data_IF_959499344477
#
_entry.id   IF_959499344477
#
_cell.length_a   1.000
_cell.length_b   1.000
_cell.length_c   1.000
_cell.angle_alpha   90.00
_cell.angle_beta   90.00
_cell.angle_gamma   90.00
#
_symmetry.space_group_name_H-M   'P 1'
#
loop_
_entity.id
_entity.type
_entity.pdbx_description
1 polymer ?
#
# COMPACT_ATOMS: atom_id res chain seq x y z
N UNK A 1 -11.17 25.59 -41.87
CA UNK A 1 -10.13 25.27 -41.71
C UNK A 1 -9.83 26.05 -40.23
N UNK A 2 -9.81 27.20 -39.72
CA UNK A 2 -9.69 27.59 -38.06
C UNK A 2 -10.71 26.89 -37.63
N UNK A 3 -11.74 26.99 -37.84
CA UNK A 3 -12.55 26.58 -37.20
C UNK A 3 -13.16 25.32 -36.13
N UNK A 4 -12.79 24.42 -37.29
CA UNK A 4 -12.59 23.15 -36.84
C UNK A 4 -11.03 22.83 -36.00
N UNK A 5 -9.99 23.94 -36.56
CA UNK A 5 -8.57 23.46 -35.49
C UNK A 5 -9.30 24.34 -34.37
N UNK A 6 -10.31 25.33 -33.79
CA UNK A 6 -9.95 25.92 -32.85
C UNK A 6 -11.14 24.41 -31.70
N UNK A 7 -12.03 24.09 -32.38
CA UNK A 7 -12.85 23.27 -31.66
C UNK A 7 -11.98 21.76 -31.28
N UNK A 8 -11.03 21.14 -32.00
CA UNK A 8 -9.98 20.07 -31.51
C UNK A 8 -9.11 20.80 -30.37
N UNK A 9 -8.99 21.88 -30.11
CA UNK A 9 -7.95 22.15 -29.21
C UNK A 9 -8.65 22.91 -28.14
N UNK A 10 -9.95 23.26 -28.24
CA UNK A 10 -11.20 23.05 -26.94
C UNK A 10 -11.36 22.23 -26.60
N UNK A 11 -11.57 21.47 -27.09
CA UNK A 11 -11.94 19.65 -26.74
C UNK A 11 -11.08 18.81 -26.65
N UNK A 12 -9.56 19.32 -26.44
CA UNK A 12 -8.73 18.82 -26.15
C UNK A 12 -8.55 19.12 -24.29
N UNK A 13 -8.22 20.68 -24.27
CA UNK A 13 -8.21 21.48 -23.13
C UNK A 13 -9.41 20.94 -22.26
N UNK A 14 -10.65 21.11 -22.53
CA UNK A 14 -11.36 20.46 -21.69
C UNK A 14 -11.53 19.07 -21.70
N UNK A 15 -10.96 18.13 -21.95
CA UNK A 15 -10.53 16.92 -22.22
C UNK A 15 -9.64 16.48 -20.93
N UNK A 16 -8.38 17.19 -21.12
CA UNK A 16 -7.73 17.57 -20.08
C UNK A 16 -7.80 18.18 -18.97
N UNK A 17 -8.58 19.15 -18.59
CA UNK A 17 -8.83 19.58 -17.39
C UNK A 17 -9.87 18.44 -16.57
N UNK A 18 -10.81 17.67 -16.94
CA UNK A 18 -11.67 16.70 -16.51
C UNK A 18 -11.16 15.40 -16.32
N UNK A 19 -9.74 15.15 -17.62
CA UNK A 19 -9.05 14.09 -17.10
C UNK A 19 -8.62 14.61 -15.56
N UNK A 20 -7.70 15.68 -15.17
CA UNK A 20 -6.79 16.22 -14.01
C UNK A 20 -8.02 15.79 -13.30
N UNK A 21 -9.06 16.56 -13.14
CA UNK A 21 -10.43 16.55 -12.05
C UNK A 21 -10.59 14.68 -11.87
N UNK A 22 -10.69 13.97 -12.63
CA UNK A 22 -10.59 12.60 -12.72
C UNK A 22 -9.99 11.69 -12.06
N UNK A 23 -8.21 12.23 -11.42
CA UNK A 23 -7.57 11.47 -10.56
C UNK A 23 -6.77 10.89 -11.36
N UNK A 24 -6.43 11.55 -12.73
CA UNK A 24 -5.72 11.20 -13.85
C UNK A 24 -4.33 11.72 -13.36
N UNK A 25 -3.91 12.78 -12.41
CA UNK A 25 -2.74 13.44 -11.65
C UNK A 25 -2.53 12.41 -11.51
N UNK A 26 -0.56 12.49 -11.33
CA UNK A 26 0.08 11.74 -10.78
C UNK A 26 0.26 11.77 -8.76
N UNK A 27 -0.26 10.57 -8.08
CA UNK A 27 0.22 10.72 -6.85
C UNK A 27 1.53 10.55 -6.56
N UNK A 28 2.17 11.93 -5.61
CA UNK A 28 3.32 12.08 -5.28
C UNK A 28 3.48 11.13 -4.31
N UNK A 29 4.68 10.11 -4.31
CA UNK A 29 5.16 9.76 -2.95
C UNK A 29 6.05 10.02 -2.69
N UNK A 30 6.29 11.15 -1.18
CA UNK A 30 7.17 11.17 -0.51
C UNK A 30 8.10 9.96 0.12
N UNK A 31 9.43 10.30 -0.48
CA UNK A 31 10.49 8.93 -0.28
C UNK A 31 10.59 9.34 1.35
N UNK A 32 10.85 8.05 2.21
CA UNK A 32 10.79 7.57 3.41
C UNK A 32 12.52 7.94 3.46
N UNK A 33 12.63 8.41 5.01
CA UNK A 33 14.27 8.44 5.52
C UNK A 33 14.43 6.84 5.74
N UNK A 34 15.32 6.52 5.68
CA UNK A 34 16.05 5.31 5.81
C UNK A 34 16.86 5.17 7.65
N UNK A 35 16.56 4.34 8.13
CA UNK A 35 17.18 4.22 9.42
C UNK A 35 18.82 4.43 9.48
N UNK A 36 19.82 3.94 10.25
CA UNK A 36 21.07 3.64 10.21
C UNK A 36 21.15 2.00 10.00
N UNK A 37 20.33 1.48 10.56
CA UNK A 37 20.46 -0.23 10.62
C UNK A 37 19.95 -0.61 8.91
N UNK A 38 18.68 -0.13 8.47
CA UNK A 38 18.29 -0.46 7.07
C UNK A 38 19.47 0.12 6.32
N UNK A 39 20.02 0.92 6.13
CA UNK A 39 20.93 1.64 5.22
C UNK A 39 22.06 0.46 5.54
N UNK A 40 22.36 -0.26 6.86
CA UNK A 40 23.53 -1.08 6.51
C UNK A 40 23.04 -2.02 6.31
N UNK A 41 21.63 -2.79 6.58
CA UNK A 41 20.79 -3.73 5.78
C UNK A 41 21.19 -3.65 4.26
N UNK A 42 21.25 -2.94 3.72
CA UNK A 42 20.94 -2.68 2.17
C UNK A 42 22.51 -2.81 1.74
N UNK A 43 23.52 -2.31 2.82
CA UNK A 43 24.84 -2.49 1.87
C UNK A 43 25.42 -3.86 1.93
N UNK A 44 24.71 -4.93 2.93
CA UNK A 44 24.90 -6.16 2.87
C UNK A 44 24.30 -6.66 2.03
N UNK A 45 23.37 -6.65 1.44
CA UNK A 45 22.29 -7.58 0.67
C UNK A 45 22.84 -6.65 -0.80
N UNK A 46 23.10 -5.75 -0.78
CA UNK A 46 23.80 -5.25 -2.26
C UNK A 46 25.15 -6.06 -2.32
N UNK A 47 26.05 -6.13 -1.06
CA UNK A 47 27.31 -7.16 -1.72
C UNK A 47 26.80 -8.65 -1.67
N UNK A 48 26.00 -9.01 -1.05
CA UNK A 48 25.50 -10.52 -1.54
C UNK A 48 24.61 -10.34 -2.81
N UNK A 49 24.27 -9.56 -3.52
CA UNK A 49 23.50 -9.75 -4.97
C UNK A 49 25.01 -9.68 -5.99
N UNK A 50 26.25 -9.19 -5.25
CA UNK A 50 27.54 -9.01 -6.02
C UNK A 50 27.79 -10.34 -6.34
N UNK A 51 28.15 -10.91 -5.50
CA UNK A 51 28.54 -12.52 -5.29
C UNK A 51 27.62 -13.45 -5.91
N UNK A 52 26.23 -13.31 -5.66
CA UNK A 52 25.19 -13.57 -6.34
C UNK A 52 24.19 -13.02 -7.57
N UNK A 53 24.40 -12.55 -8.64
CA UNK A 53 23.15 -11.54 -9.10
C UNK A 53 22.34 -12.49 -9.63
N UNK A 54 21.86 -13.48 -9.39
CA UNK A 54 20.13 -14.41 -9.58
C UNK A 54 19.89 -14.61 -8.01
N UNK A 55 19.91 -14.05 -7.28
CA UNK A 55 19.35 -14.37 -6.04
C UNK A 55 18.17 -13.62 -5.53
N UNK A 56 16.71 -14.59 -6.04
CA UNK A 56 15.76 -13.96 -5.83
C UNK A 56 14.87 -13.35 -4.67
N UNK A 57 15.70 -14.44 -3.63
CA UNK A 57 15.24 -13.81 -2.60
C UNK A 57 16.49 -12.27 -1.71
N UNK A 58 17.45 -12.27 -1.82
CA UNK A 58 17.68 -11.07 -1.89
C UNK A 58 17.36 -9.74 -2.71
N UNK A 59 17.05 -10.58 -4.11
CA UNK A 59 16.46 -9.15 -4.85
C UNK A 59 14.85 -8.95 -4.49
N UNK A 60 14.43 -10.20 -3.84
CA UNK A 60 12.86 -9.67 -3.12
C UNK A 60 13.28 -8.28 -2.35
N UNK A 61 14.15 -8.89 -1.05
CA UNK A 61 14.50 -8.41 0.30
C UNK A 61 14.87 -6.48 -0.48
N UNK A 62 15.46 -6.57 -1.23
CA UNK A 62 16.15 -5.06 -1.45
C UNK A 62 14.85 -4.34 -2.14
N UNK A 63 13.93 -5.07 -2.93
CA UNK A 63 13.02 -4.59 -3.70
C UNK A 63 12.12 -4.02 -3.03
N UNK A 64 12.08 -4.57 -1.82
CA UNK A 64 10.96 -4.68 -0.68
C UNK A 64 11.25 -3.49 0.34
N UNK A 65 12.51 -3.36 0.49
CA UNK A 65 13.21 -2.52 1.64
C UNK A 65 12.29 -0.76 0.39
N UNK A 66 13.55 -1.02 -0.80
CA UNK A 66 12.58 0.03 -1.54
C UNK A 66 11.29 0.61 -1.72
N UNK A 67 10.35 -0.17 -1.80
CA UNK A 67 9.42 -0.53 -1.93
C UNK A 67 8.70 0.33 -0.30
N UNK A 68 9.18 0.43 0.65
CA UNK A 68 8.60 0.83 2.02
C UNK A 68 8.80 1.90 1.93
N UNK A 69 9.98 2.58 1.77
CA UNK A 69 10.84 3.91 1.53
C UNK A 69 10.19 4.81 0.19
N UNK A 70 9.70 4.55 -0.83
CA UNK A 70 8.93 4.91 -1.65
C UNK A 70 10.46 4.97 -2.42
N UNK A 71 11.22 3.96 -2.71
CA UNK A 71 12.33 4.36 -3.88
C UNK A 71 11.57 3.48 -5.18
N UNK A 72 10.67 3.92 -5.62
CA UNK A 72 9.39 3.19 -6.66
C UNK A 72 10.23 2.52 -7.54
N UNK A 73 11.24 3.47 -8.24
CA UNK A 73 11.92 2.84 -9.52
C UNK A 73 12.79 1.74 -9.13
N UNK A 74 13.62 2.16 -8.12
CA UNK A 74 14.67 1.22 -7.66
C UNK A 74 13.81 -0.17 -7.18
N UNK A 75 13.07 -0.15 -6.39
CA UNK A 75 12.39 -1.39 -5.81
C UNK A 75 11.52 -2.17 -7.21
N UNK A 76 11.23 -1.37 -8.60
CA UNK A 76 10.54 -1.88 -9.51
C UNK A 76 12.11 -2.40 -10.46
N UNK A 77 12.65 -2.21 -10.13
CA UNK A 77 13.88 -3.01 -11.20
C UNK A 77 14.39 -4.19 -10.49
N UNK A 78 14.55 -4.29 -8.93
CA UNK A 78 14.82 -5.46 -8.21
C UNK A 78 13.92 -6.50 -8.52
N UNK A 79 12.34 -6.10 -8.15
CA UNK A 79 11.21 -6.60 -7.91
C UNK A 79 10.83 -7.17 -9.36
N UNK A 80 11.25 -7.04 -10.38
CA UNK A 80 10.94 -7.70 -12.00
C UNK A 80 12.09 -8.17 -11.94
N UNK A 81 13.41 -8.53 -11.49
CA UNK A 81 14.42 -9.18 -11.63
C UNK A 81 13.65 -10.45 -10.79
N UNK A 82 13.30 -10.34 -9.50
CA UNK A 82 12.93 -11.19 -8.87
C UNK A 82 11.61 -12.33 -9.31
N UNK A 83 11.05 -11.74 -10.40
CA UNK A 83 9.58 -11.93 -10.75
C UNK A 83 9.72 -12.62 -11.87
N UNK A 84 11.05 -12.12 -12.11
CA UNK A 84 11.21 -13.26 -13.79
C UNK A 84 11.64 -14.13 -13.48
N UNK A 85 13.07 -14.63 -12.27
CA UNK A 85 13.63 -15.39 -12.17
C UNK A 85 12.71 -16.60 -11.37
N UNK A 86 11.30 -16.18 -10.02
CA UNK A 86 10.87 -16.82 -9.46
C UNK A 86 9.09 -16.05 -9.66
N UNK A 87 8.53 -16.46 -10.99
CA UNK A 87 7.32 -15.70 -10.85
C UNK A 87 6.10 -16.66 -10.52
N UNK A 88 6.07 -17.43 -9.26
CA UNK A 88 4.97 -18.36 -9.05
C UNK A 88 5.57 -17.99 -7.93
N UNK A 89 6.75 -17.51 -6.85
CA UNK A 89 6.89 -16.96 -5.58
C UNK A 89 5.64 -16.62 -5.13
N UNK A 90 5.16 -16.56 -3.76
CA UNK A 90 4.04 -15.57 -2.96
C UNK A 90 4.59 -14.71 -2.68
N UNK A 91 5.83 -14.49 -1.76
CA UNK A 91 6.26 -12.87 -1.38
C UNK A 91 6.76 -12.24 -2.74
N UNK A 92 7.24 -12.46 -3.71
CA UNK A 92 8.09 -12.06 -4.48
C UNK A 92 7.02 -11.09 -5.59
N UNK A 93 5.31 -12.10 -5.64
CA UNK A 93 4.33 -11.32 -6.54
C UNK A 93 3.75 -10.24 -5.75
N UNK A 94 3.71 -10.72 -3.91
CA UNK A 94 2.98 -9.85 -3.26
C UNK A 94 3.84 -8.51 -2.86
N UNK A 95 5.53 -8.34 -3.17
CA UNK A 95 6.13 -7.21 -3.17
C UNK A 95 6.15 -6.42 -4.60
N UNK A 96 6.25 -6.98 -5.84
CA UNK A 96 6.30 -6.43 -6.84
C UNK A 96 4.98 -5.76 -6.94
N UNK A 97 3.65 -5.90 -6.55
CA UNK A 97 2.41 -5.81 -6.81
C UNK A 97 2.23 -4.66 -5.99
N UNK A 98 2.39 -4.33 -5.19
CA UNK A 98 2.38 -3.47 -4.22
C UNK A 98 3.10 -2.83 -4.44
N UNK A 99 4.63 -2.68 -4.61
CA UNK A 99 5.22 -1.91 -5.67
C UNK A 99 4.67 -1.11 -6.87
N UNK A 100 3.79 -2.21 -7.78
CA UNK A 100 3.29 -1.53 -9.27
C UNK A 100 1.98 -1.32 -8.78
N UNK A 101 1.12 -1.15 -7.30
CA UNK A 101 -0.05 -0.30 -7.19
C UNK A 101 0.75 1.18 -6.96
N UNK A 102 1.68 1.40 -6.39
CA UNK A 102 2.10 2.74 -6.11
C UNK A 102 2.49 3.21 -8.08
N UNK A 103 3.26 2.29 -8.56
CA UNK A 103 3.74 2.70 -10.08
C UNK A 103 2.77 3.26 -10.77
N UNK A 104 1.27 2.76 -10.42
CA UNK A 104 0.20 2.72 -11.10
C UNK A 104 -0.50 4.20 -10.38
N UNK A 105 -0.49 4.51 -9.75
CA UNK A 105 -0.83 5.88 -8.66
C UNK A 105 -0.17 6.97 -9.31
N UNK A 106 1.54 6.71 -9.40
CA UNK A 106 2.50 7.73 -9.74
C UNK A 106 2.52 8.06 -11.45
N UNK A 107 1.79 7.04 -11.95
CA UNK A 107 1.64 7.18 -13.39
C UNK A 107 0.74 8.70 -13.95
N UNK A 108 1.83 9.27 -15.27
CA UNK A 108 0.72 9.94 -15.82
C UNK A 108 -0.30 9.14 -16.76
N UNK A 109 -1.06 9.82 -17.12
CA UNK A 109 -2.57 9.03 -17.24
C UNK A 109 -3.31 9.44 -18.27
N UNK A 110 -2.79 9.62 -20.18
CA UNK A 110 -3.59 10.33 -20.42
C UNK A 110 -5.64 10.00 -21.34
N UNK A 111 -5.67 8.53 -20.50
CA UNK A 111 -6.39 7.78 -20.66
C UNK A 111 -7.63 8.34 -19.49
N UNK A 112 -7.67 9.39 -19.13
CA UNK A 112 -8.63 9.57 -17.95
C UNK A 112 -8.84 8.71 -17.14
N UNK A 113 -7.98 8.29 -16.18
CA UNK A 113 -7.15 7.02 -15.23
C UNK A 113 -7.91 5.99 -15.53
N UNK A 114 -8.49 5.49 -16.88
CA UNK A 114 -8.79 4.10 -17.02
C UNK A 114 -7.44 3.21 -17.46
N UNK A 115 -6.83 3.77 -17.19
CA UNK A 115 -5.32 2.62 -17.70
C UNK A 115 -4.62 2.78 -16.33
N UNK A 116 -4.58 3.90 -15.28
CA UNK A 116 -4.33 4.00 -14.08
C UNK A 116 -5.55 2.74 -12.87
N UNK A 117 -6.61 2.64 -13.16
CA UNK A 117 -7.67 1.47 -12.48
C UNK A 117 -7.36 0.49 -12.78
N UNK A 118 -7.17 0.33 -14.05
CA UNK A 118 -6.83 -0.85 -14.80
C UNK A 118 -5.79 -1.73 -13.98
N UNK A 119 -4.35 -1.05 -14.12
CA UNK A 119 -3.27 -1.33 -13.54
C UNK A 119 -3.14 -1.29 -12.13
N UNK A 120 -3.74 -0.46 -11.70
CA UNK A 120 -3.82 -0.95 -10.06
C UNK A 120 -4.60 -1.55 -9.75
N UNK A 121 -6.12 -2.56 -10.45
CA UNK A 121 -6.95 -3.15 -10.42
C UNK A 121 -6.06 -4.57 -10.22
N UNK A 122 -5.59 -4.63 -11.91
CA UNK A 122 -4.33 -6.06 -11.93
C UNK A 122 -3.68 -6.38 -10.52
N UNK A 123 -3.07 -4.85 -10.20
CA UNK A 123 -1.57 -5.14 -9.21
C UNK A 123 -2.32 -5.68 -8.02
N UNK A 124 -3.81 -5.39 -7.30
CA UNK A 124 -4.52 -5.60 -6.31
C UNK A 124 -4.98 -7.31 -6.49
N UNK A 125 -5.64 -7.42 -7.55
CA UNK A 125 -5.74 -9.11 -8.08
C UNK A 125 -5.13 -10.18 -7.44
N UNK A 126 -3.25 -9.61 -8.04
CA UNK A 126 -2.16 -10.56 -7.84
C UNK A 126 -1.90 -10.28 -5.96
N UNK A 127 -1.79 -9.26 -5.52
CA UNK A 127 -1.59 -9.33 -4.37
C UNK A 127 -2.90 -10.28 -3.31
N UNK A 128 -4.32 -10.33 -3.87
CA UNK A 128 -5.04 -11.52 -3.08
C UNK A 128 -4.45 -13.13 -3.70
N UNK A 129 -4.21 -13.04 -5.07
CA UNK A 129 -3.55 -14.31 -5.60
C UNK A 129 -2.45 -14.86 -4.55
N UNK A 130 -1.45 -13.89 -4.00
CA UNK A 130 -0.39 -14.31 -2.63
C UNK A 130 -0.98 -14.57 -1.82
N UNK A 131 -1.61 -14.07 -1.59
CA UNK A 131 -2.46 -14.62 -0.06
C UNK A 131 -2.63 -15.89 -0.18
N UNK A 132 -3.55 -15.89 -1.41
CA UNK A 132 -4.62 -17.71 -1.60
C UNK A 132 -3.28 -18.67 -1.46
N UNK A 133 -2.14 -18.12 -2.06
CA UNK A 133 -0.92 -19.42 -2.61
C UNK A 133 -0.46 -19.57 -1.38
N UNK A 134 -0.38 -18.65 -0.44
CA UNK A 134 0.86 -18.32 1.11
C UNK A 134 -0.45 -18.21 2.15
N UNK A 135 -1.60 -18.35 2.66
CA UNK A 135 -2.76 -17.82 3.17
C UNK A 135 -2.36 -18.12 4.88
N UNK A 136 -1.44 -18.03 5.47
CA UNK A 136 -0.30 -18.11 6.56
C UNK A 136 0.24 -17.56 6.94
N UNK A 137 0.74 -16.63 5.86
CA UNK A 137 2.08 -15.81 5.93
C UNK A 137 2.10 -14.34 6.06
N UNK A 138 2.24 -14.02 7.60
CA UNK A 138 1.82 -12.83 8.12
C UNK A 138 2.50 -11.52 6.86
N UNK A 139 3.54 -12.06 6.33
CA UNK A 139 3.70 -10.79 5.52
C UNK A 139 3.33 -10.38 4.37
N UNK A 140 2.84 -11.44 3.63
CA UNK A 140 1.77 -11.44 2.79
C UNK A 140 0.86 -10.62 3.04
N UNK A 141 -0.16 -10.78 4.33
CA UNK A 141 -1.06 -10.62 4.50
C UNK A 141 -1.04 -9.32 5.01
N UNK A 142 0.01 -8.60 5.72
CA UNK A 142 0.57 -6.90 5.85
C UNK A 142 0.43 -6.76 4.55
N UNK A 143 1.05 -7.11 3.51
CA UNK A 143 1.29 -6.23 2.46
C UNK A 143 -0.07 -5.69 1.94
N UNK A 144 -0.98 -6.74 1.80
CA UNK A 144 -2.50 -6.83 1.24
C UNK A 144 -3.10 -5.80 2.39
N UNK A 145 -2.94 -5.98 3.31
CA UNK A 145 -3.59 -5.28 4.59
C UNK A 145 -2.93 -3.55 3.95
N UNK A 146 -2.00 -3.31 4.27
CA UNK A 146 -1.36 -1.74 4.29
C UNK A 146 -1.77 -1.47 2.84
N UNK A 147 -1.29 -1.65 1.31
CA UNK A 147 -1.90 -1.71 0.25
C UNK A 147 -3.67 -1.43 0.33
N UNK A 148 -4.49 -2.22 0.87
CA UNK A 148 -6.09 -2.17 0.28
C UNK A 148 -5.85 -1.16 1.28
N UNK A 149 -6.01 -1.37 2.56
CA UNK A 149 -6.20 0.35 3.29
C UNK A 149 -6.23 1.38 3.19
N UNK A 150 -4.96 1.91 2.81
CA UNK A 150 -4.56 3.29 1.52
C UNK A 150 -5.77 3.40 0.86
N UNK A 151 -5.92 2.16 -0.43
CA UNK A 151 -6.57 2.24 -1.56
C UNK A 151 -8.04 2.63 -1.33
N UNK A 152 -8.70 1.93 -0.37
CA UNK A 152 -10.11 1.80 0.51
C UNK A 152 -10.85 1.49 -0.85
N UNK A 153 -12.33 2.02 -1.12
CA UNK A 153 -13.27 1.56 -1.79
C UNK A 153 -13.38 1.38 -2.96
N UNK A 154 -12.08 2.19 -3.97
CA UNK A 154 -11.87 2.34 -4.88
C UNK A 154 -11.31 0.66 -5.72
N UNK A 155 -10.67 0.05 -4.43
CA UNK A 155 -10.61 -1.39 -4.74
C UNK A 155 -11.77 -2.64 -4.62
N UNK A 156 -12.13 -2.80 -5.44
CA UNK A 156 -13.50 -4.33 -5.23
C UNK A 156 -13.39 -5.27 -4.18
N UNK A 157 -11.55 -5.65 -3.96
CA UNK A 157 -11.53 -6.40 -3.17
C UNK A 157 -11.35 -6.04 -1.36
N UNK A 158 -11.42 -4.66 -1.60
CA UNK A 158 -11.26 -4.20 -0.13
C UNK A 158 -11.60 -4.66 0.79
N UNK A 159 -12.85 -5.12 1.33
CA UNK A 159 -13.15 -5.97 1.77
C UNK A 159 -13.02 -7.18 2.54
N UNK A 160 -11.59 -7.77 1.67
CA UNK A 160 -10.63 -8.86 2.13
C UNK A 160 -9.95 -8.02 3.27
N UNK A 161 -9.27 -7.10 3.43
CA UNK A 161 -8.79 -6.54 4.49
C UNK A 161 -9.52 -7.12 6.11
N UNK A 162 -11.05 -6.69 6.05
CA UNK A 162 -11.45 -7.65 7.02
C UNK A 162 -11.83 -9.15 7.78
N UNK A 163 -11.17 -9.68 6.36
CA UNK A 163 -10.86 -11.41 6.61
C UNK A 163 -9.31 -11.08 7.54
N UNK A 164 -8.67 -10.45 7.07
CA UNK A 164 -7.40 -10.02 7.63
C UNK A 164 -7.14 -9.57 8.87
N UNK A 165 -8.16 -8.88 9.35
CA UNK A 165 -8.77 -8.13 10.76
C UNK A 165 -8.68 -9.63 11.82
N UNK A 166 -9.62 -10.83 11.15
CA UNK A 166 -9.95 -11.70 11.84
C UNK A 166 -8.71 -12.51 12.39
N UNK A 167 -8.14 -13.14 11.40
CA UNK A 167 -6.79 -13.74 11.24
C UNK A 167 -5.73 -13.19 11.86
N UNK A 168 -5.64 -12.40 12.06
CA UNK A 168 -4.44 -11.32 12.55
C UNK A 168 -5.09 -11.19 14.42
N UNK A 169 -6.06 -10.75 14.69
CA UNK A 169 -6.95 -11.04 16.13
C UNK A 169 -6.97 -12.41 16.27
N UNK A 170 -6.88 -13.53 15.56
CA UNK A 170 -6.35 -14.90 16.40
C UNK A 170 -4.84 -15.16 16.38
N UNK A 171 -4.52 -14.40 15.76
CA UNK A 171 -2.57 -14.92 15.42
C UNK A 171 -1.83 -14.26 16.91
N UNK A 172 -2.73 -12.92 17.27
CA UNK A 172 -2.54 -11.86 19.17
C UNK A 172 -2.64 -12.79 20.05
N UNK A 173 -3.94 -13.75 19.66
CA UNK A 173 -3.99 -14.50 20.82
C UNK A 173 -3.38 -15.24 21.17
N UNK A 174 -2.68 -16.25 20.44
CA UNK A 174 -2.09 -17.11 20.64
C UNK A 174 -0.71 -16.93 21.32
N UNK A 175 -0.92 -17.19 22.66
CA UNK A 175 0.26 -17.00 23.49
C UNK A 175 1.87 -17.09 23.36
N UNK A 176 1.68 -18.36 22.46
CA UNK A 176 3.12 -18.65 22.03
C UNK A 176 3.76 -17.42 20.60
N UNK A 177 3.43 -16.70 20.32
CA UNK A 177 3.40 -16.52 18.94
C UNK A 177 3.75 -14.59 19.32
N UNK A 178 4.28 -13.77 20.35
CA UNK A 178 5.03 -12.35 20.38
C UNK A 178 5.74 -11.99 19.31
N UNK A 179 4.03 -11.31 18.44
CA UNK A 179 4.68 -10.12 17.48
C UNK A 179 5.59 -8.66 17.68
N UNK A 180 6.59 -8.65 16.71
CA UNK A 180 7.14 -7.53 17.30
C UNK A 180 6.51 -6.10 17.16
N UNK A 181 6.24 -4.99 17.84
CA UNK A 181 5.93 -4.25 18.17
C UNK A 181 5.56 -3.26 17.40
N UNK A 182 5.96 -3.11 16.14
CA UNK A 182 6.02 -2.46 15.17
C UNK A 182 5.37 -3.06 13.69
N UNK A 183 4.93 -4.40 13.83
CA UNK A 183 3.60 -4.86 13.18
C UNK A 183 2.63 -4.93 13.77
N UNK A 184 2.30 -4.83 15.40
CA UNK A 184 1.61 -4.80 16.15
C UNK A 184 1.19 -2.91 15.37
N UNK A 185 1.96 -2.27 15.50
CA UNK A 185 1.56 -0.54 14.78
C UNK A 185 1.03 -0.38 13.75
N UNK A 186 1.83 -1.10 12.50
CA UNK A 186 1.32 -1.15 11.33
C UNK A 186 -0.19 -1.78 11.04
N UNK A 187 -0.45 -2.80 11.61
CA UNK A 187 -1.79 -3.60 11.92
C UNK A 187 -3.06 -2.28 12.44
N UNK A 188 -2.66 -2.02 13.37
CA UNK A 188 -3.46 -1.06 13.92
C UNK A 188 -3.81 -0.14 12.96
N UNK A 189 -2.97 0.73 12.58
CA UNK A 189 -2.84 1.98 12.05
C UNK A 189 -3.75 1.78 10.26
N UNK A 190 -3.26 0.26 9.66
CA UNK A 190 -3.98 0.03 8.92
C UNK A 190 -5.50 -0.52 8.98
N UNK A 191 -5.95 -1.21 9.82
CA UNK A 191 -6.87 -0.84 10.43
C UNK A 191 -7.46 0.14 10.61
N UNK A 192 -7.43 1.23 11.43
CA UNK A 192 -7.83 2.53 12.05
C UNK A 192 -8.28 3.02 10.43
N UNK A 193 -7.21 3.46 9.14
CA UNK A 193 -7.43 3.44 7.90
C UNK A 193 -8.78 2.73 7.05
N UNK A 194 -8.63 1.41 7.30
CA UNK A 194 -9.31 0.65 6.58
C UNK A 194 -11.41 1.21 7.07
N UNK A 195 -11.16 0.65 8.51
CA UNK A 195 -12.63 1.24 9.34
C UNK A 195 -13.17 2.50 8.77
N UNK A 196 -11.92 3.78 8.72
CA UNK A 196 -11.88 4.94 8.36
C UNK A 196 -12.78 4.72 6.33
N UNK A 197 -12.37 4.19 6.17
CA UNK A 197 -13.08 4.51 4.45
C UNK A 197 -14.29 3.42 4.53
N UNK A 198 -14.10 2.53 5.25
CA UNK A 198 -15.45 1.80 5.08
C UNK A 198 -16.82 2.54 5.81
N UNK A 199 -16.56 3.54 6.94
CA UNK A 199 -17.82 4.24 7.29
C UNK A 199 -18.77 3.60 7.25
N UNK A 200 -19.14 3.01 7.82
CA UNK A 200 -20.75 2.40 8.51
C UNK A 200 -20.85 2.57 9.97
N UNK A 201 -22.01 2.58 10.48
CA UNK A 201 -22.50 3.09 11.62
C UNK A 201 -21.51 2.15 12.67
N UNK A 202 -21.18 0.81 12.78
CA UNK A 202 -20.33 0.10 13.47
C UNK A 202 -18.19 1.04 13.66
N UNK A 203 -18.30 1.37 12.25
CA UNK A 203 -16.96 1.84 11.93
C UNK A 203 -16.09 2.80 12.57
N UNK A 204 -16.85 3.71 13.36
CA UNK A 204 -16.53 4.82 14.25
C UNK A 204 -15.75 3.99 15.38
N UNK A 205 -16.69 3.00 16.08
CA UNK A 205 -16.01 2.20 17.18
C UNK A 205 -14.67 1.63 16.85
N UNK A 206 -14.34 0.95 15.90
CA UNK A 206 -13.23 0.81 15.47
C UNK A 206 -12.47 1.39 14.84
N UNK A 207 -12.38 2.55 14.63
CA UNK A 207 -11.31 3.37 14.35
C UNK A 207 -10.72 3.80 15.69
N UNK A 208 -11.70 4.26 16.73
CA UNK A 208 -11.41 4.83 18.08
C UNK A 208 -10.71 3.11 18.62
N UNK A 209 -10.66 2.29 18.68
CA UNK A 209 -10.46 1.06 19.00
C UNK A 209 -8.96 0.91 18.69
N UNK A 210 -8.75 0.62 17.26
CA UNK A 210 -7.08 0.41 16.72
C UNK A 210 -6.30 1.81 16.84
N UNK A 211 -7.03 3.00 16.94
CA UNK A 211 -6.22 4.28 17.05
C UNK A 211 -5.53 4.29 18.84
N UNK A 212 -6.34 3.61 19.64
CA UNK A 212 -6.05 3.84 21.11
C UNK A 212 -4.89 2.55 21.33
N UNK A 213 -4.85 1.53 20.21
CA UNK A 213 -4.31 0.01 20.53
C UNK A 213 -3.24 0.63 20.53
N UNK A 214 -2.77 1.25 19.19
CA UNK A 214 -1.56 2.11 18.42
C UNK A 214 -1.02 2.91 19.40
N UNK A 215 -2.10 3.72 20.27
CA UNK A 215 -1.52 4.25 20.88
C UNK A 215 -0.23 3.78 22.05
N UNK A 216 -0.83 2.83 22.55
CA UNK A 216 -0.49 1.55 23.25
C UNK A 216 1.07 1.16 23.14
N UNK A 217 1.98 1.07 21.59
CA UNK A 217 2.84 0.71 20.80
C UNK A 217 4.13 1.11 21.56
N UNK A 218 4.44 0.69 22.12
CA UNK A 218 6.10 0.96 22.78
C UNK A 218 6.77 1.64 21.44
N UNK A 219 7.38 0.81 20.76
CA UNK A 219 8.26 1.03 19.45
C UNK A 219 7.51 1.52 18.21
N UNK A 220 7.71 2.97 18.21
CA UNK A 220 6.43 3.80 17.26
C UNK A 220 7.69 4.45 16.03
N UNK A 221 7.60 4.22 14.76
CA UNK A 221 8.36 4.61 13.71
C UNK A 221 7.79 6.23 13.71
N UNK A 222 8.68 7.33 12.81
CA UNK A 222 8.54 8.31 13.05
C UNK A 222 7.15 8.43 12.30
N UNK A 223 6.85 7.80 10.58
CA UNK A 223 6.23 7.55 9.59
C UNK A 223 4.85 6.98 10.29
N UNK A 224 5.02 5.98 11.51
CA UNK A 224 3.45 5.47 11.98
C UNK A 224 2.94 6.76 12.69
N UNK A 225 3.67 7.87 13.72
CA UNK A 225 3.42 8.38 14.05
C UNK A 225 2.99 10.22 13.33
N UNK A 226 3.19 10.00 12.32
CA UNK A 226 2.87 10.99 11.02
C UNK A 226 1.87 10.67 10.79
N UNK A 227 2.04 9.28 10.24
CA UNK A 227 -0.13 8.70 9.74
C UNK A 227 -0.81 8.57 10.64
N UNK A 228 -0.60 8.37 12.28
CA UNK A 228 -1.25 8.50 13.52
C UNK A 228 -1.95 10.27 13.66
N UNK A 229 -1.31 11.15 13.51
CA UNK A 229 -1.87 12.46 13.60
C UNK A 229 -2.76 12.52 12.22
N UNK A 230 -2.63 12.72 11.11
CA UNK A 230 -3.65 12.43 9.93
C UNK A 230 -4.41 11.71 10.26
N UNK A 231 -4.63 10.43 11.15
CA UNK A 231 -6.06 9.80 10.76
C UNK A 231 -6.56 10.65 11.88
N UNK A 232 -6.31 10.44 12.55
CA UNK A 232 -6.54 11.20 14.11
C UNK A 232 -7.52 12.61 14.33
N UNK A 233 -6.78 13.27 12.81
CA UNK A 233 -6.88 14.63 12.89
C UNK A 233 -8.30 14.92 12.19
N UNK A 234 -8.37 13.67 10.89
CA UNK A 234 -9.12 13.18 9.87
C UNK A 234 -10.57 12.49 10.50
N UNK A 235 -10.71 11.54 11.08
CA UNK A 235 -11.30 11.18 12.44
C UNK A 235 -12.02 12.50 13.19
N UNK A 236 -11.16 12.97 13.85
CA UNK A 236 -11.90 13.83 14.87
C UNK A 236 -12.65 15.07 13.59
N UNK A 237 -12.06 15.50 12.46
CA UNK A 237 -13.00 16.38 11.83
C UNK A 237 -14.32 15.70 11.35
N UNK A 238 -14.27 14.24 11.26
CA UNK A 238 -15.63 13.55 10.61
C UNK A 238 -16.81 13.52 11.54
N UNK A 239 -17.85 14.86 11.55
CA UNK A 239 -18.77 14.38 12.54
C UNK A 239 -19.68 13.06 12.68
N UNK A 240 -19.05 12.91 14.00
CA UNK A 240 -19.10 11.44 15.00
C UNK A 240 -20.81 10.95 14.62
N UNK A 241 -21.84 11.81 14.49
CA UNK A 241 -23.04 11.44 14.02
C UNK A 241 -24.17 11.21 13.45
N UNK A 242 -23.49 11.80 11.96
CA UNK A 242 -23.74 11.98 11.23
C UNK A 242 -23.67 12.15 9.86
N UNK A 243 -22.55 11.73 9.42
CA UNK A 243 -21.76 11.29 8.50
C UNK A 243 -21.12 9.67 8.62
N UNK A 244 -22.06 9.26 9.32
CA UNK A 244 -21.00 7.54 9.42
C UNK A 244 -22.98 6.57 9.93
N UNK A 245 -24.35 7.42 9.55
CA UNK A 245 -25.31 6.82 9.26
C UNK A 245 -25.74 6.57 7.77
#
# INVERSE_FOLDING_TARGET
>A
MKKILSFIITSLIIGNIVSWMMGSWPITFIQQAYSEQELATLQVLQQELEDNPKDAEVLVELGAMYSMHNDIDLANNYLTQAITLDPEHPLIIAWFNANSAKLSGASLDFSMGFYKLYTLSHALKQISKAVDLAPNDLTIRLIRLATFANIGKINSDFNLVFNDEIWFENLLKQSSFNLPEQVKGQFYLAMAQAYFFKADEVSSKKVDKYLSLYQGVKAKTPQEQAQYKILETQFAKVDRGNQWK
#
